data_IF_116020732905
#
_entry.id   IF_116020732905
#
_cell.length_a   1.000
_cell.length_b   1.000
_cell.length_c   1.000
_cell.angle_alpha   90.00
_cell.angle_beta   90.00
_cell.angle_gamma   90.00
#
_symmetry.space_group_name_H-M   'P 1'
#
loop_
_entity.id
_entity.type
_entity.pdbx_description
1 polymer ?
#
# COMPACT_ATOMS: atom_id res chain seq x y z
N UNK A 1 43.86 -77.10 76.21
CA UNK A 1 43.14 -77.66 75.30
C UNK A 1 42.06 -76.32 75.53
N UNK A 2 40.91 -76.64 76.51
CA UNK A 2 40.20 -75.58 76.80
C UNK A 2 40.05 -74.14 77.24
N UNK A 3 41.17 -73.74 77.53
CA UNK A 3 41.89 -72.40 77.47
C UNK A 3 42.43 -72.19 76.57
N UNK A 4 43.31 -72.56 75.78
CA UNK A 4 43.46 -72.03 73.94
C UNK A 4 42.74 -71.96 73.34
N UNK A 5 41.45 -73.29 73.10
CA UNK A 5 40.42 -72.89 72.44
C UNK A 5 39.70 -72.10 72.49
N UNK A 6 39.19 -71.34 74.08
CA UNK A 6 38.73 -69.99 74.76
C UNK A 6 39.09 -69.06 74.10
N UNK A 7 40.86 -68.62 74.21
CA UNK A 7 41.53 -67.64 73.61
C UNK A 7 41.36 -67.53 72.26
N UNK A 8 41.99 -69.16 71.33
CA UNK A 8 41.29 -68.79 69.82
C UNK A 8 39.69 -68.23 69.30
N UNK A 9 38.81 -68.63 70.12
CA UNK A 9 37.63 -68.39 69.67
C UNK A 9 37.65 -66.67 70.31
N UNK A 10 37.96 -66.14 70.95
CA UNK A 10 38.21 -64.96 71.22
C UNK A 10 38.78 -63.83 70.48
N UNK A 11 40.03 -64.60 69.76
CA UNK A 11 40.58 -63.85 68.85
C UNK A 11 40.05 -63.67 67.70
N UNK A 12 39.21 -65.11 67.58
CA UNK A 12 38.78 -65.05 66.14
C UNK A 12 37.42 -64.19 65.91
N UNK A 13 36.92 -63.94 67.49
CA UNK A 13 35.53 -63.10 67.64
C UNK A 13 36.16 -61.18 67.55
N UNK A 14 37.50 -61.05 67.77
CA UNK A 14 37.57 -60.08 67.88
C UNK A 14 38.27 -59.28 66.36
N UNK A 15 38.85 -60.45 65.93
CA UNK A 15 38.80 -60.39 64.36
C UNK A 15 37.61 -59.91 63.55
N UNK A 16 36.60 -61.40 63.97
CA UNK A 16 35.54 -61.26 63.20
C UNK A 16 34.72 -59.47 63.35
N UNK A 17 35.10 -58.93 64.24
CA UNK A 17 34.19 -57.91 65.30
C UNK A 17 35.00 -56.44 64.16
N UNK A 18 36.46 -56.30 64.39
CA UNK A 18 37.51 -55.55 63.51
C UNK A 18 37.08 -55.31 61.97
N UNK A 19 36.75 -56.63 61.46
CA UNK A 19 35.96 -57.11 60.32
C UNK A 19 34.68 -56.56 59.39
N UNK A 20 33.86 -56.49 60.80
CA UNK A 20 32.74 -56.32 60.55
C UNK A 20 32.78 -54.73 60.97
N UNK A 21 33.36 -53.96 61.61
CA UNK A 21 33.47 -52.66 61.87
C UNK A 21 33.90 -51.82 60.58
N UNK A 22 35.21 -52.71 60.14
CA UNK A 22 35.61 -52.23 58.92
C UNK A 22 34.99 -52.25 57.97
N UNK A 23 33.72 -53.44 57.43
CA UNK A 23 33.09 -53.42 56.48
C UNK A 23 31.76 -52.42 56.78
N UNK A 24 31.47 -51.80 57.93
CA UNK A 24 30.06 -51.15 58.41
C UNK A 24 30.85 -49.73 58.01
N UNK A 25 31.95 -49.23 58.30
CA UNK A 25 33.13 -47.90 57.82
C UNK A 25 33.41 -48.06 56.39
N UNK A 26 33.46 -49.08 55.57
CA UNK A 26 32.93 -48.51 54.02
C UNK A 26 31.84 -49.01 53.57
N UNK A 27 30.46 -49.26 54.21
CA UNK A 27 29.49 -48.80 53.66
C UNK A 27 28.63 -47.76 53.90
N UNK A 28 29.17 -47.44 54.91
CA UNK A 28 29.05 -45.94 55.37
C UNK A 28 29.86 -44.54 54.30
N UNK A 29 30.77 -44.79 53.96
CA UNK A 29 31.83 -44.54 53.53
C UNK A 29 30.85 -44.36 51.47
N UNK A 30 30.71 -45.46 51.16
CA UNK A 30 30.18 -45.42 50.00
C UNK A 30 28.66 -45.16 50.09
N UNK A 31 27.71 -44.98 50.72
CA UNK A 31 26.66 -44.58 51.10
C UNK A 31 26.58 -42.75 51.18
N UNK A 32 27.91 -42.37 51.63
CA UNK A 32 28.25 -41.13 51.73
C UNK A 32 28.40 -40.49 50.41
N UNK A 33 29.02 -41.32 49.72
CA UNK A 33 29.70 -41.10 48.31
C UNK A 33 28.52 -41.20 47.24
N UNK A 34 27.71 -41.95 47.22
CA UNK A 34 25.88 -42.53 46.12
C UNK A 34 25.03 -41.10 47.08
N UNK A 35 25.12 -40.68 48.06
CA UNK A 35 24.49 -39.76 48.62
C UNK A 35 24.51 -38.09 47.79
N UNK A 36 26.18 -38.20 47.96
CA UNK A 36 26.96 -37.04 47.16
C UNK A 36 26.57 -37.08 45.29
N UNK A 37 26.73 -38.03 45.39
CA UNK A 37 26.82 -38.29 43.70
C UNK A 37 24.92 -37.99 43.13
N UNK A 38 24.36 -38.20 44.11
CA UNK A 38 22.57 -37.94 44.20
C UNK A 38 22.23 -36.72 44.01
N UNK A 39 22.71 -35.95 44.95
CA UNK A 39 22.86 -34.64 45.24
C UNK A 39 23.70 -34.21 43.73
N UNK A 40 24.41 -34.09 43.55
CA UNK A 40 25.00 -33.28 42.05
C UNK A 40 24.42 -33.65 40.98
N UNK A 41 23.38 -35.12 40.78
CA UNK A 41 22.82 -35.83 39.74
C UNK A 41 21.41 -34.54 39.87
N UNK A 42 20.63 -34.40 40.74
CA UNK A 42 19.58 -33.71 41.59
C UNK A 42 20.01 -32.08 40.86
N UNK A 43 21.12 -31.86 41.32
CA UNK A 43 21.59 -30.36 40.53
C UNK A 43 21.60 -29.73 39.56
N UNK A 44 22.23 -31.13 38.99
CA UNK A 44 22.07 -30.97 37.41
C UNK A 44 20.73 -31.05 36.40
N UNK A 45 20.08 -31.62 36.99
CA UNK A 45 18.90 -31.49 36.64
C UNK A 45 17.75 -30.46 36.81
N UNK A 46 18.19 -29.77 38.10
CA UNK A 46 17.83 -28.44 38.21
C UNK A 46 18.43 -27.15 37.08
N UNK A 47 19.66 -27.01 37.12
CA UNK A 47 19.71 -26.31 35.99
C UNK A 47 19.86 -26.48 34.63
N UNK A 48 19.10 -28.05 34.21
CA UNK A 48 18.98 -28.12 32.79
C UNK A 48 17.42 -27.69 32.44
N UNK A 49 16.69 -27.62 33.99
CA UNK A 49 15.27 -27.86 33.96
C UNK A 49 15.06 -26.45 33.30
N UNK A 50 15.83 -25.55 34.25
CA UNK A 50 16.10 -23.67 34.16
C UNK A 50 16.61 -23.41 33.29
N UNK A 51 17.68 -23.64 32.42
CA UNK A 51 17.71 -23.43 31.17
C UNK A 51 16.44 -23.84 29.62
N UNK A 52 15.84 -25.33 30.28
CA UNK A 52 14.96 -25.74 29.19
C UNK A 52 13.66 -24.82 29.38
N UNK A 53 13.44 -24.04 30.65
CA UNK A 53 12.08 -23.34 30.80
C UNK A 53 12.32 -22.02 30.25
N UNK A 54 13.80 -21.13 30.36
CA UNK A 54 13.94 -19.90 29.74
C UNK A 54 14.07 -19.87 28.35
N UNK A 55 14.65 -21.72 27.39
CA UNK A 55 14.56 -21.38 25.98
C UNK A 55 13.02 -21.45 25.62
N UNK A 56 12.52 -22.19 26.42
CA UNK A 56 10.80 -22.21 26.01
C UNK A 56 10.29 -20.67 26.42
N UNK A 57 10.99 -19.92 27.24
CA UNK A 57 9.81 -18.67 27.73
C UNK A 57 10.39 -17.83 26.17
N UNK A 58 11.86 -17.78 26.07
CA UNK A 58 12.54 -17.13 24.55
C UNK A 58 11.88 -17.29 23.35
N UNK A 59 11.60 -18.76 23.12
CA UNK A 59 11.07 -18.62 21.76
C UNK A 59 8.81 -18.66 21.95
N UNK A 60 8.91 -18.59 23.21
CA UNK A 60 7.22 -17.99 22.89
C UNK A 60 6.73 -16.75 23.21
N UNK A 61 8.12 -16.03 23.09
CA UNK A 61 8.34 -14.34 22.64
C UNK A 61 8.47 -14.33 21.05
N UNK A 62 8.73 -14.96 20.75
CA UNK A 62 9.52 -14.98 19.07
C UNK A 62 8.02 -15.15 17.93
N UNK A 63 7.62 -14.15 17.83
CA UNK A 63 6.52 -13.54 16.78
C UNK A 63 6.28 -14.28 15.13
N UNK A 64 7.77 -14.02 15.13
CA UNK A 64 8.15 -15.07 13.60
C UNK A 64 7.69 -16.77 13.55
N UNK A 65 7.03 -17.27 12.83
CA UNK A 65 7.55 -18.66 12.98
C UNK A 65 8.92 -18.99 12.25
N UNK A 66 9.51 -20.18 13.08
CA UNK A 66 10.79 -20.68 13.79
C UNK A 66 10.61 -22.31 13.39
N UNK A 67 11.54 -22.76 12.99
CA UNK A 67 11.50 -24.15 12.81
C UNK A 67 13.17 -24.76 13.31
N UNK A 68 13.07 -25.36 14.13
CA UNK A 68 14.37 -26.04 14.57
C UNK A 68 14.72 -27.43 14.03
N UNK A 69 15.50 -27.68 12.97
CA UNK A 69 15.72 -29.25 12.35
C UNK A 69 17.00 -29.82 12.85
N UNK A 70 17.17 -30.92 12.99
CA UNK A 70 18.55 -31.73 13.48
C UNK A 70 18.87 -31.94 12.37
N UNK A 71 20.50 -32.63 11.79
CA UNK A 71 20.77 -33.02 11.08
C UNK A 71 20.45 -33.98 9.94
N UNK A 72 19.06 -34.61 10.51
CA UNK A 72 18.09 -35.41 9.59
C UNK A 72 17.04 -35.58 9.12
N UNK A 73 16.64 -33.71 9.31
CA UNK A 73 15.76 -33.42 9.09
C UNK A 73 14.56 -33.50 9.81
N UNK A 74 14.95 -33.90 11.20
CA UNK A 74 13.78 -34.16 12.35
C UNK A 74 13.11 -32.93 13.03
N UNK A 75 11.97 -32.73 13.37
CA UNK A 75 11.69 -31.06 14.04
C UNK A 75 12.49 -31.57 15.57
N UNK A 76 13.35 -30.35 16.01
CA UNK A 76 13.76 -30.22 17.36
C UNK A 76 12.69 -29.76 18.37
N UNK A 77 12.27 -28.53 17.80
CA UNK A 77 11.96 -27.04 18.75
C UNK A 77 11.15 -26.19 17.05
N UNK A 78 10.38 -25.71 17.74
CA UNK A 78 9.56 -24.79 16.62
C UNK A 78 8.50 -23.66 17.75
N UNK A 79 8.60 -22.33 17.16
CA UNK A 79 8.55 -21.43 18.31
C UNK A 79 6.31 -21.22 18.10
N UNK A 80 5.74 -20.86 18.86
CA UNK A 80 4.32 -20.79 18.69
C UNK A 80 3.84 -20.16 17.45
N UNK A 81 4.52 -19.07 17.01
CA UNK A 81 4.02 -18.74 15.68
C UNK A 81 4.16 -19.58 14.95
N UNK A 82 5.00 -20.93 14.78
CA UNK A 82 5.15 -21.48 13.75
C UNK A 82 3.97 -22.76 13.81
N UNK A 83 3.88 -22.86 15.29
CA UNK A 83 2.47 -23.72 15.06
C UNK A 83 1.02 -23.42 14.15
N UNK A 84 1.16 -21.69 14.47
CA UNK A 84 0.12 -21.27 14.16
C UNK A 84 -0.01 -21.27 12.41
N UNK A 85 1.32 -20.60 11.73
CA UNK A 85 1.36 -20.11 10.87
C UNK A 85 1.68 -21.30 9.60
N UNK A 86 2.16 -22.57 10.33
CA UNK A 86 2.68 -23.85 9.78
C UNK A 86 1.57 -24.98 10.31
N UNK A 87 0.09 -25.20 10.74
CA UNK A 87 -0.38 -25.82 11.40
C UNK A 87 0.46 -27.28 11.73
N UNK A 88 1.80 -26.93 12.41
CA UNK A 88 2.76 -27.92 13.19
C UNK A 88 2.07 -28.30 14.82
N UNK A 89 1.88 -29.51 15.24
CA UNK A 89 1.58 -30.21 16.40
C UNK A 89 3.11 -30.09 17.55
N UNK A 90 2.80 -30.24 18.91
CA UNK A 90 3.64 -31.16 19.42
C UNK A 90 4.02 -32.24 19.32
N UNK A 91 2.81 -33.25 18.82
CA UNK A 91 3.23 -34.50 18.21
C UNK A 91 4.00 -34.89 17.47
N UNK A 92 4.51 -33.75 16.10
CA UNK A 92 5.37 -34.13 14.94
C UNK A 92 6.77 -33.39 15.90
N UNK A 93 7.09 -33.05 16.89
CA UNK A 93 8.66 -33.21 17.60
C UNK A 93 9.16 -34.20 16.93
N UNK A 94 10.48 -34.89 16.80
CA UNK A 94 11.08 -35.87 16.25
C UNK A 94 10.95 -36.36 14.83
N UNK A 95 10.17 -35.91 14.25
CA UNK A 95 9.41 -36.36 13.07
C UNK A 95 10.28 -35.45 11.76
N UNK A 96 10.69 -36.27 10.70
CA UNK A 96 11.18 -35.40 9.58
C UNK A 96 10.25 -34.37 9.10
N UNK A 97 10.87 -33.01 9.03
CA UNK A 97 9.86 -31.90 8.08
C UNK A 97 9.34 -32.05 6.81
N UNK A 98 10.32 -32.98 6.37
CA UNK A 98 10.25 -33.58 4.98
C UNK A 98 8.67 -34.24 4.68
N UNK A 99 8.14 -34.60 5.89
CA UNK A 99 6.97 -36.29 5.98
C UNK A 99 5.70 -35.22 6.48
N UNK A 100 5.75 -33.52 7.06
CA UNK A 100 4.94 -33.30 7.15
C UNK A 100 4.33 -32.26 6.13
N UNK A 101 3.13 -31.54 5.92
CA UNK A 101 2.14 -31.12 5.23
C UNK A 101 2.69 -29.45 5.22
N UNK A 102 3.18 -29.11 5.01
CA UNK A 102 3.23 -27.17 5.35
C UNK A 102 2.66 -26.31 4.14
N UNK A 103 1.89 -25.58 4.59
CA UNK A 103 0.72 -24.80 3.94
C UNK A 103 2.23 -23.95 2.87
N UNK A 104 2.86 -24.16 2.21
CA UNK A 104 3.84 -23.48 1.47
C UNK A 104 3.91 -24.14 0.07
N UNK A 105 3.92 -23.41 -0.71
CA UNK A 105 4.16 -23.62 -2.43
C UNK A 105 5.69 -23.26 -2.90
N UNK A 106 6.01 -24.84 -1.95
CA UNK A 106 7.85 -24.94 -2.08
C UNK A 106 7.85 -26.50 -2.51
N UNK A 107 8.38 -26.59 -3.43
CA UNK A 107 8.81 -28.16 -4.09
C UNK A 107 9.89 -28.66 -4.06
N UNK A 108 10.93 -28.16 -3.64
CA UNK A 108 12.35 -28.11 -3.04
C UNK A 108 13.16 -27.60 -1.96
N UNK A 109 12.35 -28.02 -1.01
CA UNK A 109 12.29 -27.87 0.85
C UNK A 109 13.75 -28.87 0.89
N UNK A 110 13.46 -30.23 0.85
CA UNK A 110 14.75 -31.30 0.84
C UNK A 110 15.54 -30.57 0.46
N UNK A 111 15.71 -30.40 -0.92
CA UNK A 111 17.15 -29.85 -1.22
C UNK A 111 17.72 -28.99 -0.95
N UNK A 112 17.24 -27.75 -0.50
CA UNK A 112 17.42 -26.35 -0.05
C UNK A 112 18.14 -26.44 1.63
N UNK A 113 17.35 -27.44 2.50
CA UNK A 113 17.30 -27.69 4.11
C UNK A 113 19.18 -28.59 3.81
N UNK A 114 19.36 -29.64 2.69
CA UNK A 114 20.65 -30.79 2.61
C UNK A 114 21.55 -29.50 1.85
N UNK A 115 21.20 -28.64 1.34
CA UNK A 115 22.19 -27.70 0.59
C UNK A 115 22.88 -27.06 1.79
N UNK A 116 21.86 -25.89 2.99
CA UNK A 116 22.29 -25.65 4.21
C UNK A 116 23.21 -26.31 5.23
N UNK A 117 23.17 -28.03 5.29
CA UNK A 117 23.66 -29.27 6.31
C UNK A 117 24.87 -28.99 5.65
N UNK A 118 24.93 -29.32 3.79
CA UNK A 118 26.47 -29.47 3.44
C UNK A 118 27.30 -28.73 3.55
N UNK A 119 27.09 -27.21 3.08
CA UNK A 119 27.69 -26.09 2.84
C UNK A 119 27.58 -25.23 4.02
N UNK A 120 27.19 -25.37 4.70
CA UNK A 120 27.07 -24.30 5.86
C UNK A 120 26.59 -22.94 5.69
N UNK A 121 26.04 -22.39 4.39
CA UNK A 121 25.63 -21.21 3.29
C UNK A 121 24.21 -21.29 4.22
N UNK A 122 24.23 -19.56 4.50
CA UNK A 122 22.74 -19.36 4.95
C UNK A 122 21.96 -18.87 3.34
N UNK A 123 20.44 -20.09 3.32
CA UNK A 123 20.14 -19.53 2.24
C UNK A 123 18.45 -18.70 2.33
N UNK A 124 18.01 -18.14 1.13
CA UNK A 124 17.51 -17.00 1.37
C UNK A 124 16.80 -16.80 0.14
N UNK A 125 15.45 -16.95 0.31
CA UNK A 125 14.62 -16.97 -0.95
C UNK A 125 12.78 -16.48 -0.58
N UNK A 126 12.08 -15.42 -1.38
CA UNK A 126 10.71 -15.40 -1.08
C UNK A 126 10.06 -16.58 -1.73
N UNK A 127 8.72 -17.17 -1.15
CA UNK A 127 8.28 -18.06 -1.73
C UNK A 127 6.83 -17.43 -1.19
N UNK A 128 5.91 -18.59 -1.60
CA UNK A 128 4.38 -18.05 -1.35
C UNK A 128 3.71 -19.24 -0.33
N UNK A 129 3.10 -19.18 0.30
CA UNK A 129 1.55 -20.23 0.94
C UNK A 129 0.93 -20.62 0.17
N UNK A 130 0.06 -21.31 0.43
CA UNK A 130 -0.94 -22.33 0.05
C UNK A 130 -2.54 -21.36 -0.49
N UNK A 131 -2.16 -20.32 0.23
CA UNK A 131 -3.43 -18.87 0.04
C UNK A 131 -3.13 -18.10 -0.86
N UNK A 132 -1.58 -17.93 -1.44
CA UNK A 132 -0.86 -16.67 -2.22
C UNK A 132 -0.33 -15.69 -1.41
N UNK A 133 -0.04 -15.51 0.10
CA UNK A 133 0.60 -14.53 0.35
C UNK A 133 1.79 -14.82 0.88
N UNK A 134 2.68 -13.84 0.34
CA UNK A 134 4.44 -13.73 -0.06
C UNK A 134 4.67 -13.76 1.80
N UNK A 135 6.08 -14.82 1.71
CA UNK A 135 6.42 -15.25 2.71
C UNK A 135 8.22 -14.73 2.26
N UNK A 136 8.88 -14.32 3.27
CA UNK A 136 10.54 -14.40 3.05
C UNK A 136 11.14 -15.75 3.68
N UNK A 137 11.58 -16.50 3.58
CA UNK A 137 12.03 -18.11 3.68
C UNK A 137 13.72 -17.77 4.40
N UNK A 138 13.85 -18.02 5.47
CA UNK A 138 15.77 -17.97 5.65
C UNK A 138 15.56 -19.40 5.89
N UNK A 139 16.40 -19.87 5.95
CA UNK A 139 17.33 -21.20 6.40
C UNK A 139 18.91 -20.85 7.00
N UNK A 140 19.01 -20.80 8.00
CA UNK A 140 20.46 -20.49 8.26
C UNK A 140 20.99 -22.39 9.13
N UNK A 141 22.05 -22.45 8.69
CA UNK A 141 23.12 -23.97 9.76
C UNK A 141 22.82 -23.66 11.46
N UNK A 142 22.22 -24.56 12.00
CA UNK A 142 22.65 -24.50 13.28
C UNK A 142 24.09 -25.54 13.74
N UNK A 143 24.87 -24.49 14.36
CA UNK A 143 26.53 -24.99 15.03
C UNK A 143 26.59 -25.38 15.99
N UNK A 144 26.89 -26.45 16.72
CA UNK A 144 27.75 -26.24 18.06
C UNK A 144 28.73 -25.24 18.52
N UNK A 145 29.03 -25.56 19.57
CA UNK A 145 30.42 -24.93 20.34
C UNK A 145 31.48 -25.73 19.75
N UNK A 146 31.97 -26.72 19.03
CA UNK A 146 33.01 -26.98 18.04
C UNK A 146 32.69 -26.93 16.64
N UNK A 147 31.81 -25.94 16.32
CA UNK A 147 31.72 -25.25 14.89
C UNK A 147 30.91 -26.71 13.82
N UNK A 148 30.28 -27.86 14.34
CA UNK A 148 29.89 -28.74 13.48
C UNK A 148 28.41 -28.17 13.46
N UNK A 149 27.87 -28.29 12.58
CA UNK A 149 26.68 -28.51 12.03
C UNK A 149 25.65 -29.34 12.30
N UNK A 150 24.77 -28.89 13.21
CA UNK A 150 24.06 -30.05 13.76
C UNK A 150 22.52 -30.33 13.23
N UNK A 151 22.13 -29.07 12.68
CA UNK A 151 20.96 -28.95 11.96
C UNK A 151 20.79 -27.73 11.22
N UNK A 152 19.47 -27.16 10.63
CA UNK A 152 18.73 -26.00 9.91
C UNK A 152 18.03 -25.05 11.22
N UNK A 153 17.70 -23.79 11.23
CA UNK A 153 17.10 -23.26 11.50
C UNK A 153 15.76 -22.70 10.33
N UNK A 154 14.95 -22.67 10.40
CA UNK A 154 14.30 -22.31 9.06
C UNK A 154 13.35 -21.21 10.30
N UNK A 155 13.47 -20.12 8.94
CA UNK A 155 12.31 -19.01 9.62
C UNK A 155 11.80 -18.60 8.85
N UNK A 156 10.57 -18.11 8.60
CA UNK A 156 9.26 -17.59 7.87
C UNK A 156 8.67 -15.82 7.74
N UNK A 157 9.34 -15.37 7.37
CA UNK A 157 8.76 -13.59 7.96
C UNK A 157 7.67 -13.42 6.84
N UNK A 158 6.66 -13.06 7.31
CA UNK A 158 5.15 -12.28 6.37
C UNK A 158 5.61 -11.38 5.68
N UNK A 159 5.83 -11.12 4.61
CA UNK A 159 6.19 -10.24 3.66
C UNK A 159 4.97 -9.04 2.77
N UNK A 160 4.09 -9.57 3.10
CA UNK A 160 2.56 -9.63 2.30
C UNK A 160 2.06 -8.25 1.93
N UNK A 161 2.58 -7.39 3.51
CA UNK A 161 1.58 -5.79 3.40
C UNK A 161 3.14 -5.43 2.87
N UNK A 162 3.92 -5.69 2.42
CA UNK A 162 5.21 -4.67 2.17
C UNK A 162 4.98 -4.69 0.45
N UNK A 163 4.67 -6.46 -0.29
CA UNK A 163 4.52 -6.65 -1.33
C UNK A 163 3.50 -5.53 -2.06
N UNK A 164 2.58 -5.85 -1.52
CA UNK A 164 1.02 -4.95 -1.65
C UNK A 164 1.53 -3.80 -1.75
N UNK A 165 2.07 -3.18 -1.10
CA UNK A 165 2.32 -1.55 -0.85
C UNK A 165 3.00 -1.28 -1.90
N UNK A 166 4.32 -1.77 -2.07
CA UNK A 166 5.46 -2.12 -3.67
C UNK A 166 4.16 -1.98 -5.06
N UNK A 167 3.55 -3.05 -4.70
CA UNK A 167 2.65 -3.62 -6.01
C UNK A 167 1.64 -1.92 -6.16
N UNK A 168 1.01 -1.37 -4.95
CA UNK A 168 0.08 -0.42 -5.17
C UNK A 168 0.68 0.57 -5.28
N UNK A 169 2.21 1.23 -4.85
CA UNK A 169 2.86 2.30 -5.24
C UNK A 169 2.99 1.83 -7.29
N UNK A 170 3.84 1.20 -7.68
CA UNK A 170 4.00 0.57 -8.77
C UNK A 170 2.84 1.23 -9.52
N UNK A 171 1.37 0.32 -9.19
CA UNK A 171 0.52 0.66 -9.95
C UNK A 171 0.03 2.29 -10.19
N UNK A 172 0.14 2.98 -8.75
CA UNK A 172 -0.43 4.46 -9.03
C UNK A 172 0.46 4.85 -9.50
N UNK A 173 1.81 4.82 -9.40
CA UNK A 173 2.90 5.21 -10.51
C UNK A 173 2.69 4.96 -12.05
N UNK A 174 2.12 4.62 -12.37
CA UNK A 174 2.38 3.96 -13.67
C UNK A 174 0.44 4.77 -14.35
N UNK A 175 -0.34 4.57 -13.10
CA UNK A 175 -1.38 5.41 -13.92
C UNK A 175 -1.61 7.03 -13.93
N UNK A 176 -0.56 7.97 -12.79
CA UNK A 176 0.40 8.55 -13.52
C UNK A 176 1.04 8.95 -14.59
N UNK A 177 1.90 7.57 -14.70
CA UNK A 177 2.44 8.32 -15.78
C UNK A 177 1.83 8.03 -17.11
N UNK A 178 1.03 7.26 -17.29
CA UNK A 178 0.24 6.59 -18.70
C UNK A 178 -1.10 7.49 -18.70
N UNK A 179 -1.70 9.04 -17.71
CA UNK A 179 -1.68 9.85 -18.08
C UNK A 179 -2.06 10.78 -18.98
N UNK A 180 -3.13 11.23 -19.62
CA UNK A 180 -3.43 12.44 -20.72
C UNK A 180 -3.12 13.98 -20.33
N UNK A 181 -3.85 13.79 -19.06
CA UNK A 181 -3.65 14.79 -18.39
C UNK A 181 -1.90 15.24 -17.90
N UNK A 182 -1.24 16.82 -17.48
CA UNK A 182 -0.05 16.54 -17.27
C UNK A 182 0.22 16.13 -15.68
N UNK A 183 0.35 15.71 -15.19
CA UNK A 183 0.89 16.08 -14.14
C UNK A 183 2.41 16.58 -13.66
N UNK A 184 2.58 17.25 -12.66
CA UNK A 184 3.78 17.56 -12.37
C UNK A 184 4.32 18.21 -10.79
N UNK A 185 5.29 17.89 -10.21
CA UNK A 185 5.86 17.94 -8.56
C UNK A 185 6.50 19.48 -8.93
N UNK A 186 6.97 19.96 -7.89
CA UNK A 186 7.85 21.17 -7.63
C UNK A 186 8.16 21.11 -6.27
N UNK A 187 9.06 21.79 -5.85
CA UNK A 187 9.56 22.10 -4.61
C UNK A 187 8.79 23.48 -4.11
N UNK A 188 8.90 23.60 -3.04
CA UNK A 188 8.86 25.12 -2.35
C UNK A 188 10.00 25.97 -3.08
N UNK A 189 10.44 25.75 -3.86
CA UNK A 189 11.82 26.83 -4.47
C UNK A 189 11.50 26.60 -6.04
N UNK A 190 10.27 26.11 -6.33
CA UNK A 190 9.82 26.28 -7.96
C UNK A 190 10.22 25.54 -8.75
N UNK A 191 10.86 24.37 -8.30
CA UNK A 191 11.85 23.50 -9.29
C UNK A 191 11.14 22.23 -9.50
N UNK A 192 10.94 21.91 -10.52
CA UNK A 192 9.90 20.53 -11.03
C UNK A 192 10.75 19.52 -10.30
N UNK A 193 10.24 18.70 -9.87
CA UNK A 193 10.87 17.25 -9.37
C UNK A 193 10.11 16.04 -9.98
N UNK A 194 8.98 16.24 -10.06
CA UNK A 194 8.43 15.27 -11.27
C UNK A 194 7.51 15.44 -12.55
N UNK A 195 7.72 14.77 -13.55
CA UNK A 195 7.73 15.19 -14.69
C UNK A 195 6.96 14.22 -15.50
N UNK A 196 5.45 13.76 -15.58
CA UNK A 196 4.72 12.52 -16.24
C UNK A 196 4.77 12.87 -17.82
N UNK A 197 4.04 11.54 -18.60
CA UNK A 197 3.91 11.62 -20.09
C UNK A 197 2.79 12.68 -20.96
N UNK A 198 1.70 12.68 -19.66
CA UNK A 198 1.15 13.82 -20.27
C UNK A 198 1.54 15.19 -20.14
N UNK A 199 2.77 15.66 -19.17
CA UNK A 199 3.04 16.79 -19.54
C UNK A 199 4.04 16.96 -20.73
N UNK A 200 4.77 15.55 -20.66
CA UNK A 200 5.49 15.97 -22.19
C UNK A 200 5.13 16.22 -23.21
N UNK A 201 3.84 15.55 -23.71
CA UNK A 201 3.16 15.77 -24.74
C UNK A 201 2.54 17.30 -24.74
N UNK A 202 1.90 17.94 -23.44
CA UNK A 202 1.30 18.69 -23.68
C UNK A 202 2.15 20.35 -23.73
N UNK A 203 3.37 20.32 -23.24
CA UNK A 203 4.20 21.10 -22.82
C UNK A 203 5.41 21.33 -23.80
N UNK A 204 5.93 19.75 -24.17
CA UNK A 204 6.87 19.58 -25.38
C UNK A 204 7.95 19.14 -24.30
N UNK A 205 8.42 19.47 -23.45
CA UNK A 205 9.61 19.14 -22.78
C UNK A 205 9.53 18.10 -22.33
N UNK A 206 10.80 17.28 -22.35
CA UNK A 206 10.91 15.68 -22.34
C UNK A 206 11.18 15.61 -20.35
N UNK A 207 11.24 14.70 -19.94
CA UNK A 207 11.16 14.50 -18.68
C UNK A 207 12.61 15.30 -17.71
N UNK A 208 13.53 14.73 -18.54
CA UNK A 208 15.11 15.07 -18.58
C UNK A 208 15.50 16.12 -18.85
N UNK A 209 14.38 17.18 -19.24
CA UNK A 209 14.60 18.49 -19.78
C UNK A 209 13.82 19.75 -18.86
N UNK A 210 12.89 18.78 -18.04
CA UNK A 210 12.14 19.38 -17.38
C UNK A 210 12.23 19.01 -15.67
N UNK A 211 12.98 17.99 -15.30
CA UNK A 211 13.66 18.11 -13.88
C UNK A 211 14.31 18.97 -13.72
N UNK A 212 14.30 19.86 -12.53
CA UNK A 212 15.07 20.95 -12.20
C UNK A 212 14.98 22.39 -12.66
N UNK A 213 14.56 22.14 -13.73
CA UNK A 213 13.67 23.43 -14.51
C UNK A 213 12.90 23.77 -13.68
N UNK A 214 13.01 25.63 -13.85
CA UNK A 214 11.78 26.25 -12.51
C UNK A 214 10.35 26.40 -13.67
N UNK A 215 9.58 25.97 -12.70
CA UNK A 215 7.99 25.87 -12.87
C UNK A 215 7.53 27.19 -13.69
N UNK A 216 8.09 28.44 -13.45
CA UNK A 216 7.38 29.59 -13.64
C UNK A 216 8.28 29.98 -15.57
N UNK A 217 9.21 29.04 -16.27
CA UNK A 217 9.09 28.98 -17.84
C UNK A 217 8.02 28.79 -18.26
N UNK A 218 7.07 27.94 -17.92
CA UNK A 218 6.05 27.33 -18.37
C UNK A 218 4.81 28.48 -18.07
N UNK A 219 4.73 29.49 -17.82
CA UNK A 219 4.14 30.62 -17.43
C UNK A 219 4.69 31.85 -18.16
N UNK A 220 3.50 32.26 -18.73
CA UNK A 220 3.76 33.98 -19.04
C UNK A 220 3.97 34.61 -18.14
N UNK A 221 4.67 35.83 -18.12
CA UNK A 221 5.45 36.83 -17.45
C UNK A 221 4.69 37.39 -16.38
N UNK A 222 3.61 37.60 -16.82
CA UNK A 222 2.29 38.89 -16.14
C UNK A 222 1.15 37.52 -15.34
N UNK A 223 1.73 36.32 -15.39
CA UNK A 223 1.23 35.53 -14.63
C UNK A 223 1.36 34.46 -13.61
N UNK A 224 2.90 34.70 -13.56
CA UNK A 224 3.87 33.96 -12.25
C UNK A 224 3.40 33.67 -11.09
N UNK A 225 3.33 32.32 -10.49
CA UNK A 225 2.75 32.50 -9.68
C UNK A 225 4.03 31.52 -8.88
N UNK A 226 4.28 32.03 -7.10
CA UNK A 226 5.12 31.30 -6.82
C UNK A 226 4.24 29.82 -6.07
N UNK A 227 5.31 28.69 -5.78
CA UNK A 227 4.01 27.10 -5.31
C UNK A 227 3.88 28.05 -3.71
N UNK A 228 4.72 28.52 -2.94
CA UNK A 228 3.94 28.72 -2.02
C UNK A 228 2.45 29.76 -1.70
N UNK A 229 2.57 30.49 -3.00
CA UNK A 229 1.56 31.23 -3.36
C UNK A 229 0.09 30.20 -3.32
N UNK A 230 0.68 29.15 -4.20
CA UNK A 230 -0.80 27.87 -4.33
C UNK A 230 -0.93 27.32 -3.41
N UNK A 231 -0.39 27.06 -1.92
CA UNK A 231 -0.67 26.34 -0.86
C UNK A 231 -1.88 27.29 -0.36
N UNK A 232 -1.76 27.97 -0.74
CA UNK A 232 -3.56 29.28 0.14
C UNK A 232 -4.61 28.47 -0.80
N UNK A 233 -4.33 28.38 -2.15
CA UNK A 233 -5.69 27.59 -3.08
C UNK A 233 -5.79 26.63 -3.70
N UNK A 234 -5.19 25.40 -2.56
CA UNK A 234 -5.81 24.44 -2.47
C UNK A 234 -6.90 23.81 -2.05
N UNK A 235 -8.27 24.11 -2.80
CA UNK A 235 -9.45 23.36 -2.91
C UNK A 235 -10.36 23.43 -4.22
N UNK A 236 -10.25 24.44 -5.19
CA UNK A 236 -10.68 24.54 -6.06
C UNK A 236 -9.90 24.41 -7.56
N UNK A 237 -10.28 23.72 -8.34
CA UNK A 237 -9.59 24.35 -9.88
C UNK A 237 -9.65 25.75 -10.36
N UNK A 238 -8.51 26.26 -10.92
CA UNK A 238 -8.34 27.50 -11.32
C UNK A 238 -7.70 27.46 -12.39
N UNK A 239 -8.42 28.16 -13.28
CA UNK A 239 -8.34 28.60 -14.90
C UNK A 239 -7.06 29.21 -15.02
N UNK A 240 -5.82 29.60 -15.76
CA UNK A 240 -5.04 29.72 -15.96
C UNK A 240 -4.69 29.45 -17.32
N UNK A 241 -3.07 30.62 -17.53
CA UNK A 241 -2.64 30.01 -18.72
C UNK A 241 -1.00 29.59 -18.75
N UNK A 242 -0.67 28.62 -19.48
CA UNK A 242 0.53 28.38 -19.62
C UNK A 242 1.33 28.30 -21.18
N UNK A 243 2.35 28.60 -20.86
CA UNK A 243 3.13 28.18 -22.18
C UNK A 243 4.00 26.84 -22.29
N UNK A 244 3.88 26.78 -23.72
CA UNK A 244 4.92 25.46 -23.90
C UNK A 244 6.21 26.01 -24.63
N UNK A 245 6.71 24.53 -24.99
CA UNK A 245 8.60 24.93 -25.27
C UNK A 245 8.86 25.75 -26.81
N UNK A 246 7.60 25.75 -27.46
CA UNK A 246 7.24 26.11 -28.67
C UNK A 246 6.67 27.79 -28.58
N UNK A 247 6.36 28.17 -27.46
CA UNK A 247 5.88 29.44 -26.81
C UNK A 247 4.33 29.88 -26.91
N UNK A 248 3.67 28.85 -27.53
CA UNK A 248 2.22 28.59 -27.42
C UNK A 248 1.83 28.66 -26.10
N UNK A 249 0.73 29.75 -25.83
CA UNK A 249 -0.18 29.58 -25.20
C UNK A 249 -1.41 28.47 -24.98
N UNK A 250 -1.37 28.01 -23.89
CA UNK A 250 -2.53 27.38 -23.35
C UNK A 250 -3.70 27.79 -22.65
N UNK A 251 -4.94 27.89 -22.64
CA UNK A 251 -5.69 27.98 -21.59
C UNK A 251 -5.74 26.13 -20.89
N UNK A 252 -5.29 26.44 -19.08
CA UNK A 252 -5.27 25.14 -18.81
C UNK A 252 -6.27 25.05 -17.71
N UNK A 253 -6.84 24.15 -17.52
CA UNK A 253 -7.58 24.09 -15.95
C UNK A 253 -6.52 23.13 -14.81
N UNK A 254 -6.29 24.02 -13.76
CA UNK A 254 -4.92 23.48 -13.17
C UNK A 254 -5.95 23.25 -11.70
N UNK A 255 -5.61 22.11 -10.91
CA UNK A 255 -5.82 21.25 -9.71
C UNK A 255 -4.54 21.67 -8.81
N UNK A 256 -4.59 22.03 -8.13
CA UNK A 256 -3.48 22.21 -6.54
C UNK A 256 -3.66 21.16 -5.55
N UNK A 257 -2.56 20.49 -5.12
CA UNK A 257 -2.62 19.02 -4.13
C UNK A 257 -1.18 19.73 -3.44
N UNK A 258 -1.40 19.85 -2.43
CA UNK A 258 0.08 20.09 -1.25
C UNK A 258 0.18 18.99 -0.77
N UNK A 259 1.88 18.13 -0.97
CA UNK A 259 2.37 17.39 -0.25
C UNK A 259 2.89 17.87 0.62
N UNK A 260 2.68 17.10 2.08
CA UNK A 260 3.05 17.71 3.27
C UNK A 260 4.15 16.50 4.31
N UNK A 261 4.88 16.89 5.26
CA UNK A 261 5.74 15.74 5.63
C UNK A 261 4.78 15.13 6.66
N UNK A 262 5.10 14.40 7.60
CA UNK A 262 4.80 13.28 8.98
C UNK A 262 4.59 14.86 10.09
N UNK A 263 4.98 16.18 9.82
CA UNK A 263 4.93 16.95 10.90
C UNK A 263 3.79 17.90 10.41
N UNK A 264 3.20 17.75 9.34
CA UNK A 264 2.24 18.51 8.42
C UNK A 264 2.28 19.67 7.87
N UNK A 265 3.95 20.01 7.29
CA UNK A 265 4.33 20.86 6.93
C UNK A 265 4.50 20.71 5.10
N UNK A 266 4.06 22.05 4.65
CA UNK A 266 4.25 21.52 3.36
C UNK A 266 5.66 21.80 2.63
N UNK A 267 5.73 20.63 1.56
CA UNK A 267 7.25 20.08 1.13
C UNK A 267 7.15 20.02 -0.26
N UNK A 268 6.33 20.10 -0.87
CA UNK A 268 5.54 19.57 -2.13
C UNK A 268 4.58 20.08 -2.60
N UNK A 269 4.65 20.62 -4.16
CA UNK A 269 3.60 20.61 -4.89
C UNK A 269 3.18 20.22 -5.88
N UNK A 270 2.02 19.09 -5.83
CA UNK A 270 1.73 18.62 -7.29
C UNK A 270 0.52 19.31 -8.15
N UNK A 271 0.61 19.06 -9.40
CA UNK A 271 -0.25 19.50 -10.05
C UNK A 271 -0.83 19.05 -11.30
N UNK A 272 -1.88 18.52 -11.52
CA UNK A 272 -2.96 18.07 -12.63
C UNK A 272 -3.33 18.97 -13.11
N UNK A 273 -2.70 19.19 -14.71
CA UNK A 273 -3.18 20.07 -15.74
C UNK A 273 -4.14 19.46 -17.14
N UNK A 274 -5.23 20.17 -17.09
CA UNK A 274 -5.70 20.08 -18.14
C UNK A 274 -5.60 20.86 -18.92
N UNK A 275 -5.70 20.89 -20.40
CA UNK A 275 -5.87 21.68 -21.61
C UNK A 275 -7.07 21.96 -21.80
N UNK A 276 -7.45 23.17 -21.76
CA UNK A 276 -8.94 23.51 -22.22
C UNK A 276 -8.98 24.26 -23.72
N UNK A 277 -7.99 24.85 -23.94
CA UNK A 277 -7.55 25.63 -25.61
C UNK A 277 -9.05 25.29 -25.85
N UNK A 278 -9.02 24.35 -26.74
CA UNK A 278 -9.97 23.63 -27.99
C UNK A 278 -11.58 23.62 -26.92
N UNK A 279 -11.47 23.37 -26.05
CA UNK A 279 -13.07 23.05 -25.14
C UNK A 279 -13.77 24.90 -25.24
N UNK A 280 -12.73 25.98 -24.69
CA UNK A 280 -13.28 27.25 -24.62
C UNK A 280 -13.09 27.99 -25.75
N UNK A 281 -12.47 27.66 -27.01
CA UNK A 281 -12.59 28.19 -28.50
C UNK A 281 -14.13 27.86 -28.97
N UNK A 282 -14.50 26.19 -28.69
CA UNK A 282 -15.35 25.79 -29.08
C UNK A 282 -16.63 26.44 -28.42
N UNK A 283 -16.56 26.63 -26.68
CA UNK A 283 -17.52 27.73 -26.65
C UNK A 283 -17.65 28.86 -26.73
N UNK A 284 -16.92 29.43 -27.31
CA UNK A 284 -16.90 30.96 -27.48
C UNK A 284 -17.58 31.28 -28.38
N UNK A 285 -16.82 30.25 -29.95
CA UNK A 285 -17.55 30.19 -31.09
C UNK A 285 -18.92 29.77 -31.25
N UNK A 286 -19.68 28.68 -30.31
CA UNK A 286 -20.57 28.67 -30.10
C UNK A 286 -21.28 29.57 -29.97
N UNK A 287 -21.08 30.45 -28.29
CA UNK A 287 -21.66 31.66 -28.14
C UNK A 287 -21.81 32.62 -29.07
N UNK A 288 -20.75 32.97 -29.84
CA UNK A 288 -20.91 33.74 -30.86
C UNK A 288 -21.70 33.57 -31.95
N UNK A 289 -21.84 32.53 -32.57
CA UNK A 289 -23.35 31.66 -33.56
C UNK A 289 -24.19 32.31 -32.65
N UNK A 290 -24.34 31.32 -31.38
CA UNK A 290 -26.10 31.83 -31.08
C UNK A 290 -26.33 33.13 -30.96
N UNK A 291 -25.61 33.71 -30.94
CA UNK A 291 -26.05 35.64 -30.45
C UNK A 291 -26.51 36.19 -31.71
N UNK A 292 -25.07 35.54 -32.82
CA UNK A 292 -25.50 36.03 -34.49
C UNK A 292 -26.63 35.67 -34.88
N UNK A 293 -27.51 34.52 -34.34
CA UNK A 293 -28.28 33.29 -34.64
C UNK A 293 -29.52 34.44 -34.30
N UNK A 294 -30.09 34.52 -32.67
CA UNK A 294 -30.88 35.43 -32.08
C UNK A 294 -30.94 36.92 -32.46
N UNK A 295 -29.70 37.39 -32.90
CA UNK A 295 -30.19 39.11 -33.50
C UNK A 295 -30.24 38.89 -35.28
N UNK A 296 -30.35 38.01 -35.45
CA UNK A 296 -30.66 38.03 -36.71
C UNK A 296 -32.55 37.64 -37.26
N UNK A 297 -32.80 37.16 -36.59
CA UNK A 297 -34.12 36.59 -35.56
C UNK A 297 -35.06 37.77 -35.65
N UNK A 298 -34.44 38.32 -34.64
CA UNK A 298 -35.00 39.68 -34.10
C UNK A 298 -34.46 40.41 -35.07
N UNK A 299 -34.11 40.95 -36.03
CA UNK A 299 -33.96 41.84 -37.02
C UNK A 299 -35.23 41.55 -38.45
N UNK A 300 -35.18 39.67 -38.60
CA UNK A 300 -36.15 39.68 -39.47
C UNK A 300 -37.29 40.17 -38.85
N UNK A 301 -38.03 39.47 -37.65
CA UNK A 301 -39.18 39.80 -36.90
C UNK A 301 -39.69 40.84 -37.11
N UNK A 302 -38.47 41.85 -36.87
CA UNK A 302 -38.93 43.26 -37.07
C UNK A 302 -39.45 43.84 -38.26
N UNK A 303 -38.29 43.04 -39.43
CA UNK A 303 -38.62 43.69 -40.81
C UNK A 303 -40.26 43.09 -40.86
N UNK A 304 -40.30 42.06 -41.34
CA UNK A 304 -41.48 41.60 -41.27
C UNK A 304 -42.69 41.97 -40.82
N UNK A 305 -42.48 42.31 -39.30
CA UNK A 305 -43.57 42.98 -38.75
C UNK A 305 -44.05 44.26 -39.47
N UNK A 306 -43.36 45.38 -39.63
CA UNK A 306 -43.20 46.37 -40.29
C UNK A 306 -43.37 46.61 -41.91
N UNK A 307 -43.49 45.40 -42.79
CA UNK A 307 -43.74 45.24 -44.11
C UNK A 307 -45.45 44.78 -43.87
N UNK A 308 -45.70 43.73 -43.10
CA UNK A 308 -46.95 43.04 -42.61
C UNK A 308 -47.89 44.32 -42.10
N UNK A 309 -47.07 45.39 -41.48
CA UNK A 309 -48.61 46.58 -40.71
C UNK A 309 -48.60 47.58 -42.47
N UNK A 310 -47.05 47.86 -43.28
CA UNK A 310 -47.22 48.92 -43.89
C UNK A 310 -48.61 48.24 -45.30
N UNK A 311 -48.32 46.94 -45.60
CA UNK A 311 -48.91 46.06 -46.83
C UNK A 311 -50.30 46.16 -46.36
N UNK A 312 -50.94 45.37 -45.18
CA UNK A 312 -51.86 45.04 -44.49
C UNK A 312 -52.86 46.47 -44.29
N UNK A 313 -52.42 47.63 -44.23
CA UNK A 313 -52.78 48.93 -44.15
C UNK A 313 -52.94 49.41 -44.93
N UNK A 314 -52.06 49.42 -46.04
CA UNK A 314 -52.74 49.59 -47.62
C UNK A 314 -53.62 49.14 -47.88
N UNK A 315 -53.65 47.60 -47.82
CA UNK A 315 -54.85 47.17 -48.24
C UNK A 315 -56.04 47.43 -47.70
N UNK A 316 -56.38 47.69 -46.15
CA UNK A 316 -57.55 48.48 -45.58
C UNK A 316 -57.74 48.91 -45.87
N UNK A 317 -56.55 49.87 -46.16
CA UNK A 317 -57.33 51.91 -46.37
C UNK A 317 -57.53 51.75 -47.78
N UNK A 318 -56.99 51.16 -48.70
CA UNK A 318 -57.56 50.91 -50.22
C UNK A 318 -59.25 50.61 -50.16
N UNK A 319 -59.42 49.27 -49.48
CA UNK A 319 -61.04 48.89 -49.04
C UNK A 319 -61.38 49.77 -48.44
N UNK A 320 -61.43 50.36 -47.49
CA UNK A 320 -62.29 51.59 -46.70
C UNK A 320 -62.45 52.57 -47.94
N UNK A 321 -61.41 52.94 -48.70
CA UNK A 321 -61.74 53.86 -49.55
C UNK A 321 -62.68 53.48 -50.50
N UNK A 322 -62.72 52.08 -51.11
CA UNK A 322 -63.71 51.62 -51.91
C UNK A 322 -65.09 51.48 -51.81
N UNK A 323 -65.48 51.31 -50.32
CA UNK A 323 -66.41 50.77 -49.97
C UNK A 323 -66.90 52.17 -49.36
N UNK A 324 -66.15 53.36 -49.02
CA UNK A 324 -66.66 54.62 -49.27
C UNK A 324 -66.81 55.43 -50.62
N UNK A 325 -66.61 55.41 -51.62
CA UNK A 325 -66.49 55.93 -52.92
C UNK A 325 -68.03 55.11 -53.64
N UNK A 326 -68.73 53.86 -53.14
CA UNK A 326 -69.60 53.47 -53.54
C UNK A 326 -71.08 54.06 -53.22
N UNK A 327 -72.03 54.95 -54.61
CA UNK A 327 -73.16 55.46 -54.33
C UNK A 327 -74.08 55.21 -53.67
N UNK A 328 -74.35 55.33 -52.62
CA UNK A 328 -75.95 55.27 -52.48
C UNK A 328 -76.27 54.31 -51.35
N UNK A 329 -77.16 54.13 -50.17
CA UNK A 329 -77.81 53.66 -49.46
C UNK A 329 -78.10 52.05 -48.72
N UNK A 330 -77.53 51.43 -47.76
CA UNK A 330 -78.63 50.99 -46.95
C UNK A 330 -78.25 51.31 -45.53
N UNK A 331 -79.17 51.46 -44.79
CA UNK A 331 -79.65 52.02 -43.73
C UNK A 331 -79.42 50.52 -42.86
N UNK A 332 -79.28 50.68 -41.92
CA UNK A 332 -79.10 50.07 -40.63
C UNK A 332 -78.79 50.71 -39.61
N UNK A 333 -79.92 51.03 -38.92
CA UNK A 333 -80.23 51.85 -37.75
C UNK A 333 -79.86 50.39 -36.44
N UNK A 334 -79.50 50.84 -35.49
CA UNK A 334 -80.18 49.65 -34.30
C UNK A 334 -78.84 49.76 -33.44
N UNK A 335 -78.54 50.63 -31.92
CA UNK A 335 -77.67 49.78 -30.85
C UNK A 335 -77.14 48.55 -30.75
N UNK A 336 -76.03 48.67 -30.57
CA UNK A 336 -75.83 47.40 -29.86
C UNK A 336 -74.23 47.39 -29.19
N UNK A 337 -74.54 48.14 -28.06
CA UNK A 337 -73.28 47.77 -27.15
C UNK A 337 -72.63 46.54 -27.00
N UNK A 338 -71.00 46.88 -27.44
CA UNK A 338 -70.45 45.90 -26.55
C UNK A 338 -68.84 45.57 -26.74
N UNK A 339 -68.02 45.83 -25.99
CA UNK A 339 -67.08 45.46 -25.45
C UNK A 339 -65.93 45.10 -26.47
N UNK A 340 -64.58 45.96 -26.26
CA UNK A 340 -63.56 45.70 -26.06
C UNK A 340 -62.82 44.37 -25.85
N UNK A 341 -62.37 43.78 -26.57
CA UNK A 341 -61.46 42.58 -26.12
C UNK A 341 -59.51 42.73 -26.52
N UNK A 342 -59.43 43.08 -25.52
CA UNK A 342 -58.03 42.61 -25.63
C UNK A 342 -57.44 41.58 -25.65
N UNK A 343 -56.82 41.37 -26.34
CA UNK A 343 -56.17 40.36 -26.66
C UNK A 343 -54.27 40.95 -27.56
N UNK A 344 -53.43 40.31 -26.98
CA UNK A 344 -52.82 39.67 -25.71
C UNK A 344 -51.29 39.78 -26.14
#
# INVERSE_FOLDING_TARGET
>A
SSNEELQSINEEFETTKEELQSSNEELQATNAELTTSTEEVLRGNQILNRSNSDLTNLLANIEIPVIMLDRHLAIHRFTPAAEKALGLTGAQVGRPIVDIHLPLRLSNLRELLLSVIRHGSVQRQEIRDTHGRWHYLILRPYRTDKSKIEGVVMALIDIDERKLSEKTVSRLAAVVRDSNDAVTVCDLNDRITAWNKGAQKMYGYTEAQALGMSVHRLMPANMRLKARDLVRKSATPIETQRRTKQGRILDVLLTVTVLRDEKGEPVEIATTERDVTAQKRAEQEFRRLHAAVISAQEKERKRLARELHDGVGQILSGVKFRLQALPGKMALSGDGEARILKVG
#
